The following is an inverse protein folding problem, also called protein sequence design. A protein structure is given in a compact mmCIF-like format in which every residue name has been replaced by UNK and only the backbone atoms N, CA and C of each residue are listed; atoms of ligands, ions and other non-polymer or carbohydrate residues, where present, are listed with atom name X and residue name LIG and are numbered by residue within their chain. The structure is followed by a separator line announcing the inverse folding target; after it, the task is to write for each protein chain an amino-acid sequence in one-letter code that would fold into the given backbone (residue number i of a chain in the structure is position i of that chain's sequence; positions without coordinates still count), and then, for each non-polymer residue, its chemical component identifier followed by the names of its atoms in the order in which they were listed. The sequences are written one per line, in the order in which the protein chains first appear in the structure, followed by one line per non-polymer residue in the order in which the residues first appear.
data_IF_589459174125
#
_entry.id   IF_589459174125
#
_cell.length_a   1.000
_cell.length_b   1.000
_cell.length_c   1.000
_cell.angle_alpha   90.00
_cell.angle_beta   90.00
_cell.angle_gamma   90.00
#
_symmetry.space_group_name_H-M   'P 1'
#
loop_
_entity.id
_entity.type
_entity.pdbx_description
1 polymer ?
#
# COMPACT_ATOMS: atom_id res chain seq x y z
N UNK A 1 -11.36 9.96 15.42
CA UNK A 1 -9.54 9.67 15.77
C UNK A 1 -9.25 8.61 17.16
N UNK A 2 -9.05 7.37 16.80
CA UNK A 2 -9.02 6.35 17.94
C UNK A 2 -7.21 6.07 18.53
N UNK A 3 -6.85 6.50 19.79
CA UNK A 3 -5.98 6.21 20.44
C UNK A 3 -4.99 5.06 19.54
N UNK A 4 -4.10 5.00 18.90
CA UNK A 4 -2.37 4.96 19.09
C UNK A 4 -2.61 3.56 19.41
N UNK A 5 -2.20 2.99 18.44
CA UNK A 5 -1.31 1.70 18.01
C UNK A 5 0.00 2.50 17.49
N UNK A 6 0.45 2.80 18.65
CA UNK A 6 1.94 3.98 17.96
C UNK A 6 3.08 2.93 17.10
N UNK A 7 2.61 3.12 15.37
CA UNK A 7 3.32 2.30 14.57
C UNK A 7 4.95 1.80 15.12
N UNK A 8 5.51 1.02 15.37
CA UNK A 8 6.67 0.95 15.71
C UNK A 8 7.73 1.64 14.81
N UNK A 9 8.77 1.55 15.22
CA UNK A 9 9.90 2.29 14.62
C UNK A 9 10.66 1.32 13.56
N UNK A 10 10.70 0.17 14.06
CA UNK A 10 10.60 -0.86 13.13
C UNK A 10 9.31 -1.26 12.32
N UNK A 11 8.37 -0.83 12.16
CA UNK A 11 7.48 -1.04 10.83
C UNK A 11 7.23 0.37 10.22
N UNK A 12 8.08 0.95 10.29
CA UNK A 12 7.95 2.60 9.80
C UNK A 12 9.27 2.07 8.60
N UNK A 13 10.16 1.42 9.03
CA UNK A 13 11.50 1.38 8.65
C UNK A 13 11.72 0.75 7.50
N UNK A 14 10.75 -0.76 8.06
CA UNK A 14 10.55 -1.75 7.21
C UNK A 14 9.67 -1.30 5.66
N UNK A 15 8.67 -0.69 5.62
CA UNK A 15 7.41 -0.05 5.07
C UNK A 15 7.87 1.17 4.09
N UNK A 16 9.45 2.07 4.82
CA UNK A 16 9.94 2.58 3.55
C UNK A 16 11.24 1.86 2.82
N UNK A 17 11.84 0.55 3.29
CA UNK A 17 12.79 -0.12 2.93
C UNK A 17 11.99 -0.97 1.63
N UNK A 18 11.02 -1.29 2.14
CA UNK A 18 10.21 -1.87 1.15
C UNK A 18 10.32 -1.34 -0.39
N UNK A 19 10.09 0.39 -0.56
CA UNK A 19 9.76 0.62 -1.60
C UNK A 19 11.72 1.04 -2.32
N UNK A 20 12.77 0.38 -2.02
CA UNK A 20 13.75 -0.40 -2.73
C UNK A 20 13.18 -1.46 -3.54
N UNK A 21 13.44 -1.79 -4.96
CA UNK A 21 13.33 -2.81 -5.36
C UNK A 21 14.81 -3.45 -5.72
N UNK A 22 14.85 -5.13 -5.14
CA UNK A 22 13.27 -6.06 -4.61
C UNK A 22 13.05 -6.25 -3.61
N UNK A 23 13.45 -5.34 -2.71
CA UNK A 23 13.30 -5.51 -0.71
C UNK A 23 11.84 -6.20 -0.95
N UNK A 24 10.62 -5.34 -1.09
CA UNK A 24 9.60 -5.39 -1.10
C UNK A 24 9.20 -7.09 -1.38
N UNK A 25 9.74 -7.88 -2.32
CA UNK A 25 9.23 -9.04 -2.72
C UNK A 25 10.19 -10.19 -1.68
N UNK A 26 11.22 -9.69 -1.27
CA UNK A 26 12.04 -10.80 -0.23
C UNK A 26 11.26 -9.63 1.17
N UNK A 27 10.87 -8.60 1.45
CA UNK A 27 9.95 -8.54 2.37
C UNK A 27 8.53 -9.22 2.47
N UNK A 28 7.82 -9.20 1.23
CA UNK A 28 6.69 -10.38 1.59
C UNK A 28 6.68 -11.58 1.76
N UNK A 29 8.07 -12.50 1.82
CA UNK A 29 8.48 -13.57 2.30
C UNK A 29 7.97 -13.57 3.82
N UNK A 30 8.15 -12.68 4.41
CA UNK A 30 7.77 -13.11 5.80
C UNK A 30 6.62 -12.51 6.51
N UNK A 31 5.93 -13.62 6.95
CA UNK A 31 4.89 -14.00 7.59
C UNK A 31 4.68 -12.40 8.63
N UNK A 32 5.49 -12.21 9.25
CA UNK A 32 5.07 -11.18 10.31
C UNK A 32 4.90 -9.60 9.50
N UNK A 33 5.69 -9.28 8.21
CA UNK A 33 5.49 -7.75 7.63
C UNK A 33 4.01 -8.16 6.93
N UNK A 34 3.84 -9.46 6.38
CA UNK A 34 2.40 -9.51 5.82
C UNK A 34 0.95 -9.26 6.11
N UNK A 35 1.31 -9.70 7.66
CA UNK A 35 -0.03 -9.81 8.40
C UNK A 35 0.07 -8.09 9.47
N UNK A 36 0.85 -7.43 9.08
CA UNK A 36 0.76 -6.10 9.53
C UNK A 36 0.39 -5.41 8.24
N UNK A 37 -1.30 -4.44 8.58
CA UNK A 37 -2.21 -3.46 7.36
C UNK A 37 -0.90 -2.60 6.81
N UNK A 38 -0.17 -2.20 7.75
CA UNK A 38 0.33 -0.46 7.13
C UNK A 38 1.67 -1.40 6.49
N UNK A 39 1.87 -2.17 7.28
CA UNK A 39 3.84 -3.04 6.04
C UNK A 39 2.87 -3.35 5.10
N UNK A 40 2.29 -4.32 5.24
CA UNK A 40 1.42 -4.79 4.03
C UNK A 40 1.17 -3.96 2.45
N UNK A 41 -0.08 -2.45 3.08
CA UNK A 41 -0.18 -1.98 2.19
C UNK A 41 0.86 -1.38 1.38
N UNK A 42 2.02 -1.03 2.14
CA UNK A 42 3.30 -0.14 1.78
C UNK A 42 4.14 -1.21 0.58
N UNK A 43 4.38 -2.50 1.22
CA UNK A 43 4.94 -3.31 0.07
C UNK A 43 4.07 -3.80 -1.03
N UNK A 44 2.92 -3.86 -0.59
CA UNK A 44 2.12 -4.25 -2.31
C UNK A 44 2.15 -2.85 -3.11
N UNK A 45 2.14 -1.42 -2.41
CA UNK A 45 2.36 -0.55 -2.95
C UNK A 45 3.59 -0.38 -3.76
N UNK A 46 4.55 -0.60 -3.11
CA UNK A 46 6.04 -0.79 -3.78
C UNK A 46 5.89 -1.66 -5.16
N UNK A 47 5.11 -3.25 -4.56
CA UNK A 47 5.16 -4.36 -5.97
C UNK A 47 4.40 -3.18 -7.15
N UNK A 48 3.51 -2.63 -6.95
CA UNK A 48 2.20 -2.37 -7.92
C UNK A 48 3.58 -1.05 -8.49
N UNK A 49 4.24 -0.28 -8.49
CA UNK A 49 4.82 0.28 -8.60
C UNK A 49 6.07 0.09 -9.52
N UNK A 50 7.03 -1.10 -9.02
CA UNK A 50 7.73 -1.62 -9.37
C UNK A 50 7.40 -2.16 -11.13
N UNK A 51 5.95 -2.96 -10.68
CA UNK A 51 5.50 -3.68 -11.38
C UNK A 51 5.55 -2.60 -12.74
N UNK A 52 4.57 -1.45 -12.49
CA UNK A 52 4.07 -0.84 -13.62
C UNK A 52 5.08 -0.11 -14.44
N UNK A 53 6.60 0.11 -13.40
CA UNK A 53 8.00 0.79 -14.01
C UNK A 53 8.71 -0.40 -15.42
N UNK A 54 8.54 -1.42 -14.87
CA UNK A 54 8.89 -2.56 -15.06
C UNK A 54 7.95 -2.61 -16.56
N UNK A 55 7.01 -2.82 -16.49
CA UNK A 55 6.50 -2.83 -17.90
C UNK A 55 5.82 -1.41 -18.97
N UNK A 56 6.46 -0.05 -18.52
CA UNK A 56 6.74 0.24 -19.46
C UNK A 56 7.66 0.74 -19.83
N UNK A 57 8.94 0.13 -19.00
CA UNK A 57 10.28 -0.10 -19.81
C UNK A 57 10.11 -1.31 -20.28
N UNK A 58 9.53 -2.28 -20.45
CA UNK A 58 9.60 -3.49 -21.33
C UNK A 58 8.64 -2.88 -22.64
N UNK A 59 7.87 -2.11 -22.70
CA UNK A 59 6.73 -1.88 -23.55
C UNK A 59 7.84 -0.55 -24.80
N UNK A 60 8.68 0.41 -23.90
CA UNK A 60 9.24 1.23 -24.46
C UNK A 60 10.23 0.49 -25.18
N UNK A 61 10.79 -0.68 -24.80
CA UNK A 61 12.11 -1.00 -25.01
C UNK A 61 11.85 -1.83 -26.35
N UNK A 62 10.65 -2.87 -26.22
CA UNK A 62 10.19 -3.73 -27.42
C UNK A 62 9.28 -2.41 -28.82
N UNK A 63 9.04 -1.57 -28.46
CA UNK A 63 8.64 -0.42 -29.20
C UNK A 63 9.88 0.15 -30.82
N UNK A 64 10.83 0.13 -29.18
CA UNK A 64 12.03 1.04 -30.40
C UNK A 64 13.11 -0.25 -31.01
N UNK A 65 12.75 -1.93 -30.38
CA UNK A 65 13.29 -2.66 -31.09
C UNK A 65 12.56 -2.90 -32.47
N UNK A 66 11.18 -2.96 -32.43
CA UNK A 66 10.01 -3.06 -33.74
C UNK A 66 10.73 -1.88 -34.63
N UNK A 67 10.74 -0.77 -34.41
CA UNK A 67 10.75 0.46 -35.02
C UNK A 67 12.26 0.05 -35.42
N UNK A 68 13.30 -0.09 -34.74
CA UNK A 68 14.52 -0.59 -35.47
C UNK A 68 14.61 -1.49 -36.65
N UNK A 69 13.30 -2.27 -36.57
CA UNK A 69 13.73 -2.83 -37.50
C UNK A 69 12.92 -2.95 -38.61
N UNK A 70 11.66 -2.14 -38.88
CA UNK A 70 11.00 -1.50 -39.68
C UNK A 70 11.88 -0.49 -40.38
N UNK A 71 12.44 0.48 -39.92
CA UNK A 71 12.81 1.73 -40.04
C UNK A 71 14.04 1.49 -40.27
N UNK A 72 14.84 0.30 -40.02
CA UNK A 72 16.65 0.37 -40.18
C UNK A 72 17.38 1.05 -39.01
N UNK A 73 18.51 1.51 -38.54
CA UNK A 73 18.99 1.81 -37.42
C UNK A 73 18.82 3.61 -37.50
N UNK A 74 18.10 4.42 -36.31
CA UNK A 74 17.59 5.58 -36.51
C UNK A 74 18.52 6.47 -35.25
N UNK A 75 19.60 6.62 -35.32
CA UNK A 75 20.22 7.64 -34.04
C UNK A 75 19.43 8.59 -33.14
N UNK A 76 18.21 9.14 -34.41
CA UNK A 76 17.38 10.15 -33.40
C UNK A 76 16.47 9.04 -32.56
N UNK A 77 15.91 8.07 -33.03
CA UNK A 77 14.68 7.22 -32.54
C UNK A 77 15.92 6.69 -31.14
N UNK A 78 17.14 6.40 -31.46
CA UNK A 78 17.98 5.88 -30.45
C UNK A 78 17.93 7.23 -29.13
N UNK A 79 18.04 8.19 -29.37
CA UNK A 79 18.27 9.05 -28.89
C UNK A 79 16.98 9.77 -27.93
N UNK A 80 15.55 9.56 -28.50
CA UNK A 80 14.14 9.75 -27.98
C UNK A 80 14.38 8.53 -26.99
N UNK A 81 14.37 7.46 -27.44
CA UNK A 81 13.90 5.94 -26.84
C UNK A 81 15.20 6.51 -25.19
N UNK A 82 16.27 6.34 -25.33
CA UNK A 82 16.93 6.69 -24.44
C UNK A 82 16.42 7.82 -23.20
N UNK A 83 16.17 8.93 -23.71
CA UNK A 83 15.85 10.00 -23.04
C UNK A 83 14.48 9.95 -22.48
N UNK A 84 13.58 9.06 -22.89
CA UNK A 84 12.03 8.69 -22.26
C UNK A 84 12.68 7.68 -21.16
N UNK A 85 13.86 6.50 -21.47
CA UNK A 85 13.65 5.52 -20.32
C UNK A 85 14.45 6.28 -19.23
N UNK A 86 14.91 7.24 -19.20
CA UNK A 86 15.80 7.75 -18.75
C UNK A 86 14.70 8.83 -17.70
N UNK A 87 14.39 9.65 -18.29
CA UNK A 87 13.01 10.27 -17.80
C UNK A 87 12.00 9.53 -16.95
N UNK A 88 11.24 8.13 -17.74
CA UNK A 88 10.36 7.46 -16.89
C UNK A 88 11.78 7.21 -15.81
N UNK A 89 12.29 6.47 -15.30
CA UNK A 89 13.52 6.51 -14.01
C UNK A 89 13.30 6.91 -13.35
N UNK A 90 13.79 8.52 -13.30
CA UNK A 90 13.64 9.44 -12.60
C UNK A 90 12.74 9.93 -11.77
N UNK A 91 11.77 9.79 -12.29
CA UNK A 91 10.47 10.22 -12.23
C UNK A 91 9.87 9.24 -11.09
N UNK A 92 10.28 7.71 -11.76
CA UNK A 92 10.09 6.58 -10.88
C UNK A 92 10.90 6.82 -9.53
N UNK A 93 12.39 6.89 -9.26
CA UNK A 93 12.82 7.15 -8.41
C UNK A 93 12.69 8.40 -7.16
N UNK A 94 12.37 9.39 -8.09
CA UNK A 94 11.60 10.53 -7.12
C UNK A 94 9.99 10.22 -6.61
N UNK A 95 9.51 9.62 -7.38
CA UNK A 95 8.09 8.90 -6.31
C UNK A 95 8.08 7.89 -5.62
N UNK A 96 8.95 6.78 -5.82
CA UNK A 96 9.89 5.98 -4.76
C UNK A 96 10.49 6.77 -3.42
N UNK A 97 11.30 7.87 -3.57
CA UNK A 97 11.18 8.54 -2.37
C UNK A 97 10.43 9.35 -1.74
N UNK A 98 9.53 9.31 -2.60
CA UNK A 98 8.53 10.26 -1.93
C UNK A 98 7.87 9.51 -1.11
N UNK A 99 7.69 8.35 -1.60
CA UNK A 99 6.45 7.36 -0.71
C UNK A 99 7.49 7.02 0.28
N UNK A 100 8.92 6.77 0.71
CA UNK A 100 9.30 6.00 1.37
C UNK A 100 9.26 7.46 2.50
N UNK A 101 9.34 8.26 2.30
CA UNK A 101 9.80 9.56 3.13
C UNK A 101 7.91 9.80 3.77
N UNK A 102 6.92 9.19 2.62
CA UNK A 102 5.62 9.66 3.71
C UNK A 102 5.34 8.36 4.70
N UNK A 103 6.52 7.27 4.11
CA UNK A 103 6.36 5.74 5.35
C UNK A 103 6.73 6.24 6.17
N UNK A 104 7.87 6.54 6.46
CA UNK A 104 8.33 6.83 7.58
C UNK A 104 7.40 7.85 8.83
N UNK A 105 6.98 8.63 8.23
CA UNK A 105 6.38 9.41 8.99
C UNK A 105 4.75 8.72 8.96
N UNK A 106 4.73 7.63 9.05
CA UNK A 106 3.69 6.58 9.27
C UNK A 106 2.30 7.20 8.50
N UNK A 107 2.57 7.99 7.14
CA UNK A 107 1.44 8.35 6.45
C UNK A 107 0.90 7.56 5.15
N UNK A 108 -0.16 6.52 5.03
CA UNK A 108 -0.57 6.51 3.78
C UNK A 108 -0.23 7.06 2.86
N UNK A 109 0.26 6.67 1.50
CA UNK A 109 0.19 7.34 0.66
C UNK A 109 -0.79 7.03 -0.77
N UNK A 110 -1.60 7.89 -0.78
CA UNK A 110 -2.90 7.93 -1.70
C UNK A 110 -2.06 8.52 -3.53
N UNK A 111 -1.99 7.55 -4.07
CA UNK A 111 -1.48 7.92 -5.33
C UNK A 111 -2.87 7.89 -6.71
N UNK A 112 -3.96 8.75 -6.78
CA UNK A 112 -4.95 8.92 -7.36
C UNK A 112 -4.86 7.88 -8.70
N UNK A 113 -5.44 6.52 -8.71
CA UNK A 113 -5.66 5.73 -9.88
C UNK A 113 -5.06 4.67 -9.17
N UNK A 114 -4.01 4.14 -8.74
CA UNK A 114 -3.03 2.94 -7.76
C UNK A 114 -3.74 3.21 -6.77
N UNK A 115 -4.29 3.56 -5.71
CA UNK A 115 -5.13 3.63 -4.71
C UNK A 115 -6.83 2.81 -4.91
N UNK A 116 -6.97 3.27 -6.06
CA UNK A 116 -8.40 2.28 -6.08
C UNK A 116 -8.25 1.13 -6.22
N UNK A 117 -7.08 0.86 -7.39
CA UNK A 117 -6.94 -0.59 -7.64
C UNK A 117 -6.72 -1.50 -6.43
N UNK A 118 -5.84 -0.76 -5.70
CA UNK A 118 -5.61 -1.40 -4.19
C UNK A 118 -6.97 -1.79 -3.19
N UNK A 119 -7.73 -0.98 -3.49
CA UNK A 119 -8.96 -1.27 -2.86
C UNK A 119 -9.79 -2.02 -3.32
N UNK A 120 -9.78 -1.99 -4.91
CA UNK A 120 -10.17 -2.81 -5.54
C UNK A 120 -10.11 -4.69 -5.14
N UNK A 121 -8.88 -4.53 -5.65
CA UNK A 121 -7.93 -6.08 -4.87
C UNK A 121 -8.26 -6.48 -3.72
N UNK A 122 -7.68 -5.64 -2.61
CA UNK A 122 -7.56 -6.16 -1.55
C UNK A 122 -7.67 -5.49 -0.37
N UNK A 123 -9.46 -5.03 -0.85
CA UNK A 123 -10.44 -4.40 0.57
C UNK A 123 -11.38 -5.66 0.65
N UNK A 124 -11.04 -6.36 0.27
CA UNK A 124 -11.85 -7.97 0.56
C UNK A 124 -11.42 -7.59 2.26
N UNK A 125 -12.71 -6.95 3.58
CA UNK A 125 -12.36 -6.81 4.56
C UNK A 125 -13.45 -8.49 4.45
N UNK A 126 -12.40 -9.42 5.98
CA UNK A 126 -12.91 -10.31 6.09
C UNK A 126 -14.22 -10.02 7.24
N UNK A 127 -15.26 -10.36 6.79
CA UNK A 127 -16.57 -10.32 7.67
C UNK A 127 -16.98 -8.91 8.55
N UNK A 128 -17.61 -7.96 7.54
CA UNK A 128 -19.26 -7.73 8.78
C UNK A 128 -20.57 -8.68 7.42
N UNK A 129 -20.15 -9.54 7.84
CA UNK A 129 -21.63 -10.62 8.19
C UNK A 129 -22.11 -9.39 8.64
N UNK A 130 -24.17 -9.03 8.58
CA UNK A 130 -24.83 -8.40 9.16
C UNK A 130 -24.95 -8.77 11.01
N UNK A 131 -24.14 -9.75 10.87
CA UNK A 131 -24.52 -10.73 12.40
C UNK A 131 -23.64 -10.36 13.02
N UNK A 132 -22.52 -10.02 12.57
CA UNK A 132 -20.92 -9.16 13.86
C UNK A 132 -21.69 -7.85 13.98
N UNK A 133 -22.21 -6.94 13.38
CA UNK A 133 -21.99 -6.03 13.83
C UNK A 133 -23.66 -5.86 14.66
N UNK A 134 -25.03 -7.02 14.84
CA UNK A 134 -25.65 -6.91 15.83
C UNK A 134 -25.30 -7.55 16.81
N UNK A 135 -24.13 -8.54 16.74
CA UNK A 135 -23.88 -9.21 18.26
C UNK A 135 -22.77 -8.23 18.72
N UNK A 136 -21.97 -7.06 17.99
CA UNK A 136 -21.48 -5.93 18.91
C UNK A 136 -22.47 -4.94 19.65
N UNK A 137 -23.66 -5.00 18.86
CA UNK A 137 -24.57 -3.89 19.57
C UNK A 137 -25.23 -4.50 20.72
N UNK A 138 -25.54 -5.50 20.26
CA UNK A 138 -26.18 -6.52 21.42
C UNK A 138 -25.17 -6.49 22.75
N UNK A 139 -23.58 -6.78 22.75
CA UNK A 139 -23.06 -6.80 23.50
C UNK A 139 -23.09 -5.18 24.18
N UNK A 140 -23.09 -4.11 23.56
CA UNK A 140 -23.22 -2.65 24.53
C UNK A 140 -24.21 -2.52 25.14
N UNK A 141 -25.50 -2.75 24.59
CA UNK A 141 -26.58 -2.77 25.49
C UNK A 141 -26.73 -3.72 26.55
N UNK A 142 -26.20 -4.74 26.66
CA UNK A 142 -25.87 -6.09 27.60
C UNK A 142 -25.37 -5.00 28.48
N UNK A 143 -23.99 -4.39 28.59
CA UNK A 143 -23.63 -4.29 29.78
C UNK A 143 -23.53 -3.14 30.31
N UNK A 144 -24.60 -1.94 29.28
CA UNK A 144 -25.46 -0.69 29.79
C UNK A 144 -26.48 -1.16 30.90
N UNK A 145 -27.29 -2.11 30.43
CA UNK A 145 -28.32 -2.97 32.07
C UNK A 145 -27.30 -3.10 33.22
N UNK A 146 -26.66 -3.85 32.60
CA UNK A 146 -25.67 -4.33 34.65
C UNK A 146 -24.94 -3.22 35.07
N UNK A 147 -24.50 -2.24 34.30
CA UNK A 147 -24.17 -0.94 35.13
C UNK A 147 -25.60 -0.08 35.64
N UNK A 148 -26.77 -0.40 35.38
CA UNK A 148 -27.76 0.45 35.62
C UNK A 148 -28.19 -0.37 37.27
N UNK A 149 -28.23 -1.92 36.80
CA UNK A 149 -29.07 -2.98 37.80
C UNK A 149 -27.84 -2.57 38.91
N UNK A 150 -26.51 -2.16 38.95
CA UNK A 150 -25.46 -1.87 40.23
C UNK A 150 -25.84 -0.71 40.66
N UNK A 151 -26.38 0.78 40.47
CA UNK A 151 -26.43 1.80 41.12
C UNK A 151 -27.73 1.49 41.56
N UNK A 152 -29.11 1.04 40.89
CA UNK A 152 -30.23 0.78 42.21
C UNK A 152 -29.89 0.11 43.23
N UNK A 153 -29.02 -0.83 43.41
CA UNK A 153 -28.41 -1.77 44.70
C UNK A 153 -28.17 -1.13 45.40
N UNK A 154 -26.93 0.07 44.78
CA UNK A 154 -26.87 0.67 46.32
C UNK A 154 -27.69 2.15 47.17
N UNK A 155 -28.49 2.02 46.50
CA UNK A 155 -29.72 3.56 47.18
C UNK A 155 -30.83 2.61 47.85
N UNK A 156 -31.01 1.12 48.32
CA UNK A 156 -32.09 1.05 49.19
C UNK A 156 -31.72 1.17 50.68
N UNK A 157 -31.89 1.81 51.30
CA UNK A 157 -31.87 1.53 52.94
C UNK A 157 -32.16 0.28 53.67
#
# INVERSE_FOLDING_TARGET
MRKDEFLSHEELTVAAAGYLPPFWAVLLLFKRWRLNYFTRYHLIHAALLSLANLLILLLTGLFSLLMAKMTGFSFILTMITGNLIALSLLVTAGFIAYCALNATRGRYTVIPGLSQLYYAVFSQRPDSSPDALIRHHQQHRASRQTSFRKTERKEKP
#
